data_IF_414155306509
#
_entry.id   IF_414155306509
#
_cell.length_a   1.000
_cell.length_b   1.000
_cell.length_c   1.000
_cell.angle_alpha   90.00
_cell.angle_beta   90.00
_cell.angle_gamma   90.00
#
_symmetry.space_group_name_H-M   'P 1'
#
loop_
_entity.id
_entity.type
_entity.pdbx_description
1 polymer ?
#
# COMPACT_ATOMS: atom_id res chain seq x y z
N UNK A 1 3.91 -6.03 3.58
CA UNK A 1 4.28 -7.31 3.02
C UNK A 1 5.34 -6.69 2.21
N UNK A 2 5.84 -5.58 1.37
CA UNK A 2 7.04 -5.16 0.50
C UNK A 2 8.27 -4.91 1.64
N UNK A 3 7.92 -4.66 2.90
CA UNK A 3 9.17 -4.28 3.54
C UNK A 3 9.53 -5.63 3.78
N UNK A 4 8.86 -6.68 4.92
CA UNK A 4 8.99 -7.91 5.23
C UNK A 4 9.70 -8.91 4.24
N UNK A 5 9.59 -8.92 2.94
CA UNK A 5 10.19 -9.94 2.26
C UNK A 5 11.54 -10.16 1.99
N UNK A 6 11.90 -10.70 1.24
CA UNK A 6 13.79 -11.11 0.93
C UNK A 6 13.75 -9.88 -0.38
N UNK A 7 15.03 -9.00 -0.14
CA UNK A 7 15.54 -8.53 -1.10
C UNK A 7 15.67 -7.36 -1.04
N UNK A 8 15.76 -6.38 -2.13
CA UNK A 8 15.29 -4.56 -2.11
C UNK A 8 13.90 -4.76 -2.55
N UNK A 9 13.09 -3.50 -1.97
CA UNK A 9 11.92 -3.28 -1.57
C UNK A 9 11.86 -2.01 -2.50
N UNK A 10 10.81 -2.13 -3.47
CA UNK A 10 10.83 -0.71 -4.34
C UNK A 10 9.16 -0.39 -3.85
N UNK A 11 8.98 0.73 -3.86
CA UNK A 11 7.65 1.17 -3.96
C UNK A 11 7.70 2.38 -4.23
N UNK A 12 6.24 2.71 -5.20
CA UNK A 12 5.93 4.60 -5.16
C UNK A 12 5.69 5.50 -4.07
N UNK A 13 5.95 6.69 -4.69
CA UNK A 13 6.23 7.90 -4.18
C UNK A 13 4.56 8.03 -3.52
N UNK A 14 4.18 8.05 -2.42
CA UNK A 14 2.53 7.78 -1.94
C UNK A 14 2.23 7.02 -1.42
N UNK A 15 2.67 5.29 -1.71
CA UNK A 15 2.59 4.39 -0.99
C UNK A 15 2.74 4.48 0.54
N UNK A 16 3.61 5.28 0.79
CA UNK A 16 4.14 5.61 2.29
C UNK A 16 2.92 6.41 3.14
N UNK A 17 1.77 7.12 2.31
CA UNK A 17 1.19 7.51 3.02
C UNK A 17 0.06 7.02 2.66
N UNK A 18 -0.46 5.60 2.18
CA UNK A 18 -1.24 5.15 1.38
C UNK A 18 -2.31 6.37 0.26
N UNK A 19 -1.83 6.81 0.06
CA UNK A 19 -2.52 7.96 -1.42
C UNK A 19 -3.08 7.08 -2.15
N UNK A 20 -4.22 7.13 -2.83
CA UNK A 20 -4.84 6.48 -3.68
C UNK A 20 -5.33 6.71 -4.80
N UNK A 21 -5.71 6.29 -5.70
CA UNK A 21 -6.16 6.66 -7.52
C UNK A 21 -7.06 8.15 -7.41
N UNK A 22 -6.80 8.88 -7.96
CA UNK A 22 -7.86 9.97 -8.26
C UNK A 22 -8.94 9.36 -9.21
N UNK A 23 -9.93 10.06 -8.61
CA UNK A 23 -11.51 9.49 -9.64
C UNK A 23 -11.29 10.34 -10.34
N UNK A 24 -10.80 10.69 -11.77
CA UNK A 24 -10.78 11.56 -13.20
C UNK A 24 -11.93 10.87 -13.96
N UNK A 25 -13.15 11.65 -13.81
CA UNK A 25 -14.45 11.25 -14.82
C UNK A 25 -14.45 11.82 -16.54
N UNK A 26 -13.41 12.88 -16.21
CA UNK A 26 -13.03 13.62 -17.86
C UNK A 26 -12.18 13.40 -18.37
N UNK A 27 -11.90 12.74 -19.56
CA UNK A 27 -11.10 12.88 -20.54
C UNK A 27 -9.74 14.09 -20.52
N UNK A 28 -10.02 15.21 -20.37
CA UNK A 28 -9.31 16.12 -19.92
C UNK A 28 -8.42 16.08 -18.86
N UNK A 29 -8.66 15.61 -17.97
CA UNK A 29 -7.65 14.89 -16.22
C UNK A 29 -6.81 14.14 -16.72
N UNK A 30 -6.81 13.47 -17.65
CA UNK A 30 -5.82 12.68 -18.48
C UNK A 30 -4.21 12.98 -19.02
N UNK A 31 -3.07 12.71 -18.89
CA UNK A 31 -1.60 13.16 -19.53
C UNK A 31 -1.46 11.84 -20.37
N UNK A 32 -1.86 10.41 -19.52
CA UNK A 32 -1.34 9.66 -20.34
C UNK A 32 -1.67 9.30 -22.18
N UNK A 33 -0.64 9.53 -22.46
CA UNK A 33 -0.83 9.57 -24.20
C UNK A 33 -1.81 8.07 -24.42
N UNK A 34 -1.47 7.07 -24.06
CA UNK A 34 -2.15 5.85 -23.88
C UNK A 34 -3.64 5.75 -24.09
N UNK A 35 -3.89 6.56 -22.61
CA UNK A 35 -5.18 6.80 -22.58
C UNK A 35 -5.85 7.45 -23.30
N UNK A 36 -5.57 8.98 -23.62
CA UNK A 36 -6.18 9.97 -24.96
C UNK A 36 -6.34 9.11 -26.17
N UNK A 37 -5.46 7.82 -26.61
CA UNK A 37 -5.58 7.66 -27.97
C UNK A 37 -6.71 6.57 -27.96
N UNK A 38 -6.88 6.13 -27.16
CA UNK A 38 -7.41 5.09 -26.84
C UNK A 38 -9.01 5.41 -26.68
N UNK A 39 -9.35 6.40 -26.03
CA UNK A 39 -10.32 6.82 -25.38
C UNK A 39 -10.93 7.90 -26.96
N UNK A 40 -10.19 8.36 -27.88
CA UNK A 40 -10.30 8.46 -29.09
C UNK A 40 -10.72 7.79 -29.80
N UNK A 41 -9.83 6.44 -29.93
CA UNK A 41 -10.46 5.54 -30.55
C UNK A 41 -12.00 5.03 -30.58
N UNK A 42 -12.23 4.70 -28.94
CA UNK A 42 -13.32 4.36 -28.63
C UNK A 42 -14.48 5.35 -29.03
N UNK A 43 -14.09 6.83 -28.91
CA UNK A 43 -15.10 7.83 -29.55
C UNK A 43 -15.18 7.29 -31.10
N UNK A 44 -14.50 7.79 -31.87
CA UNK A 44 -14.66 7.38 -33.18
C UNK A 44 -15.58 6.17 -33.78
N UNK A 45 -15.41 5.29 -32.79
CA UNK A 45 -15.96 3.96 -33.00
C UNK A 45 -17.52 3.91 -32.53
N UNK A 46 -17.80 4.63 -31.77
CA UNK A 46 -18.86 5.08 -31.31
C UNK A 46 -19.30 4.11 -30.03
N UNK A 47 -18.41 3.50 -29.10
CA UNK A 47 -17.76 3.06 -28.31
C UNK A 47 -18.67 3.52 -26.82
N UNK A 48 -18.64 2.70 -25.98
CA UNK A 48 -18.74 3.51 -24.59
C UNK A 48 -17.56 4.34 -24.22
N UNK A 49 -17.45 5.39 -23.51
CA UNK A 49 -16.58 6.37 -23.39
C UNK A 49 -16.64 6.53 -21.65
N UNK A 50 -17.81 6.24 -21.49
CA UNK A 50 -18.20 6.35 -19.77
C UNK A 50 -17.59 5.36 -19.49
N UNK A 51 -17.72 3.92 -20.09
CA UNK A 51 -17.12 2.56 -19.16
C UNK A 51 -15.63 2.76 -19.36
N UNK A 52 -15.00 3.44 -20.20
CA UNK A 52 -13.82 3.05 -20.34
C UNK A 52 -13.23 4.45 -19.27
N UNK A 53 -13.89 5.45 -18.98
CA UNK A 53 -13.00 5.95 -17.91
C UNK A 53 -13.06 5.37 -16.87
N UNK A 54 -14.24 4.83 -16.60
CA UNK A 54 -14.39 3.98 -15.13
C UNK A 54 -13.28 3.18 -14.85
N UNK A 55 -13.26 2.87 -15.92
CA UNK A 55 -11.62 1.71 -16.03
C UNK A 55 -10.75 2.81 -16.01
N UNK A 56 -10.33 3.75 -16.42
CA UNK A 56 -9.06 4.45 -16.51
C UNK A 56 -8.63 4.85 -15.11
N UNK A 57 -9.97 5.01 -14.17
CA UNK A 57 -9.83 4.88 -12.28
C UNK A 57 -9.28 4.33 -12.11
N UNK A 58 -9.05 3.15 -12.36
CA UNK A 58 -8.26 1.89 -11.67
C UNK A 58 -7.17 1.46 -12.57
N UNK A 59 -7.06 1.44 -13.95
CA UNK A 59 -5.77 1.47 -14.61
C UNK A 59 -4.86 2.05 -15.30
N UNK A 60 -4.82 3.91 -15.14
CA UNK A 60 -4.95 4.76 -15.53
C UNK A 60 -2.93 4.80 -15.26
N UNK A 61 -1.82 4.86 -16.00
CA UNK A 61 -0.46 5.54 -15.51
C UNK A 61 -0.73 6.25 -15.03
N UNK A 62 -1.43 7.49 -15.35
CA UNK A 62 -1.68 9.15 -14.58
C UNK A 62 -2.05 8.71 -13.01
N UNK A 63 -2.46 7.82 -12.54
CA UNK A 63 -3.24 7.00 -10.99
C UNK A 63 -1.90 7.41 -10.29
N UNK A 64 -0.41 6.80 -10.57
CA UNK A 64 0.80 6.75 -9.64
C UNK A 64 1.47 7.96 -10.31
N UNK A 65 0.97 9.47 -10.62
CA UNK A 65 1.68 10.61 -11.27
C UNK A 65 1.24 11.89 -10.91
N UNK A 66 0.07 11.70 -9.59
CA UNK A 66 -0.40 12.91 -9.42
C UNK A 66 0.90 13.83 -8.32
N UNK A 67 0.13 14.64 -7.77
CA UNK A 67 1.26 15.48 -7.44
C UNK A 67 1.39 14.96 -5.75
N UNK A 68 2.03 14.51 -5.07
CA UNK A 68 2.25 14.39 -3.99
C UNK A 68 1.58 14.93 -2.94
N UNK A 69 1.43 14.56 -1.41
CA UNK A 69 0.31 15.28 -0.57
C UNK A 69 0.82 15.19 0.92
N UNK A 70 1.65 16.82 0.62
CA UNK A 70 2.14 16.76 1.50
C UNK A 70 1.50 17.63 3.03
N UNK A 71 0.51 18.25 2.67
CA UNK A 71 -0.84 19.00 3.51
C UNK A 71 -1.97 19.50 2.85
N UNK A 72 -2.83 19.86 3.51
CA UNK A 72 -4.17 20.14 3.39
C UNK A 72 -4.47 21.84 2.74
N UNK A 73 -3.38 22.14 2.14
CA UNK A 73 -3.37 23.52 1.54
C UNK A 73 -3.44 23.45 0.42
N UNK A 74 -3.87 24.83 -0.49
CA UNK A 74 -3.74 24.35 -1.80
C UNK A 74 -2.83 23.73 -2.68
N UNK A 75 -3.24 22.86 -3.56
CA UNK A 75 -2.49 22.02 -4.10
C UNK A 75 -1.87 20.95 -3.46
N UNK A 76 -2.45 20.54 -2.34
CA UNK A 76 -1.62 19.77 -1.55
C UNK A 76 0.08 20.15 -0.94
N UNK A 77 0.04 21.49 -1.18
CA UNK A 77 1.24 21.85 -0.60
C UNK A 77 2.36 21.44 -1.47
N UNK A 78 1.88 20.91 -2.51
CA UNK A 78 2.83 20.42 -3.83
C UNK A 78 3.55 21.52 -4.39
N UNK A 79 2.90 22.41 -5.32
CA UNK A 79 2.99 23.65 -5.71
C UNK A 79 2.19 24.62 -5.54
N UNK A 80 2.54 26.15 -5.77
CA UNK A 80 1.90 27.13 -5.77
C UNK A 80 1.00 27.73 -7.26
N UNK A 81 1.41 26.76 -8.07
CA UNK A 81 0.71 27.40 -9.51
C UNK A 81 0.03 26.06 -9.73
N UNK A 82 -0.39 25.74 -11.28
CA UNK A 82 -1.36 25.15 -11.63
C UNK A 82 -0.50 23.30 -11.99
N UNK A 83 -1.09 22.78 -11.10
CA UNK A 83 -0.02 21.23 -11.63
C UNK A 83 -0.48 20.49 -12.90
N UNK A 84 0.88 20.09 -13.18
CA UNK A 84 0.75 19.45 -14.87
C UNK A 84 -0.44 18.63 -14.84
N UNK A 85 -0.66 17.57 -14.00
CA UNK A 85 -1.88 16.73 -13.55
C UNK A 85 -3.16 16.68 -12.15
N UNK A 86 -4.23 16.92 -12.15
CA UNK A 86 -4.52 17.13 -10.87
C UNK A 86 -4.48 16.43 -9.71
N UNK A 87 -4.49 16.97 -8.38
CA UNK A 87 -4.22 16.73 -7.07
C UNK A 87 -5.59 15.70 -7.10
N UNK A 88 -5.50 13.94 -6.14
CA UNK A 88 -5.96 13.91 -5.83
C UNK A 88 -6.87 14.87 -4.99
N UNK A 89 -8.26 14.82 -4.44
CA UNK A 89 -9.36 15.33 -3.55
C UNK A 89 -9.19 14.97 -2.26
N UNK A 90 -8.86 14.16 -2.05
CA UNK A 90 -8.14 13.47 -0.79
C UNK A 90 -7.11 13.81 0.27
N UNK A 91 -6.61 14.21 -0.71
CA UNK A 91 -5.27 15.25 0.03
C UNK A 91 -5.60 16.26 1.40
N UNK A 92 -7.22 16.21 1.15
CA UNK A 92 -7.22 17.01 2.40
C UNK A 92 -7.50 16.13 3.98
N UNK A 93 -7.57 14.93 3.52
CA UNK A 93 -7.19 13.82 4.82
C UNK A 93 -5.93 12.96 4.73
N UNK A 94 -5.76 12.85 3.50
CA UNK A 94 -4.37 11.95 3.34
C UNK A 94 -3.37 12.83 3.03
N UNK A 95 -2.16 13.39 3.58
CA UNK A 95 -1.53 13.84 3.66
C UNK A 95 -0.25 13.87 4.55
N UNK A 96 0.89 13.98 4.43
CA UNK A 96 2.15 13.94 5.33
C UNK A 96 1.79 14.81 6.55
N UNK A 97 1.44 15.96 6.73
CA UNK A 97 1.34 16.73 7.42
C UNK A 97 0.29 16.07 9.00
N UNK A 98 -0.80 15.62 8.23
CA UNK A 98 -1.78 15.11 9.44
C UNK A 98 -1.55 13.65 9.56
N UNK A 99 -0.66 13.07 8.97
CA UNK A 99 0.00 11.49 9.23
C UNK A 99 1.26 11.96 10.38
N UNK A 100 2.03 12.39 10.39
CA UNK A 100 2.99 13.13 10.91
C UNK A 100 2.45 13.03 12.44
N UNK A 101 1.45 13.40 12.82
CA UNK A 101 0.33 13.55 14.48
C UNK A 101 -0.20 12.59 14.70
N UNK A 102 -0.03 11.53 13.97
CA UNK A 102 -1.08 10.54 14.49
C UNK A 102 0.04 9.10 14.43
N UNK A 103 0.28 8.67 15.53
CA UNK A 103 1.23 7.31 15.62
C UNK A 103 0.85 6.03 15.31
N UNK A 104 -0.68 6.04 15.02
CA UNK A 104 -0.74 5.12 13.97
C UNK A 104 -1.39 5.76 12.41
N UNK A 105 -0.88 6.03 11.79
CA UNK A 105 -0.87 6.75 10.59
C UNK A 105 -0.18 5.40 9.81
N UNK A 106 -0.54 5.00 8.29
CA UNK A 106 0.17 4.43 7.39
C UNK A 106 1.98 5.24 7.83
N UNK A 107 1.65 6.44 8.09
CA UNK A 107 3.12 6.65 7.62
C UNK A 107 4.43 6.83 8.60
N UNK A 108 3.42 6.90 10.19
CA UNK A 108 4.51 6.27 10.91
C UNK A 108 4.31 4.86 11.24
N UNK A 109 4.06 4.29 10.45
CA UNK A 109 3.85 2.40 10.34
C UNK A 109 4.65 1.93 9.92
N UNK A 110 4.68 2.60 8.16
CA UNK A 110 5.96 2.69 7.76
C UNK A 110 7.36 3.01 7.74
N UNK A 111 7.57 4.20 8.77
CA UNK A 111 8.86 4.56 9.39
C UNK A 111 9.39 3.06 10.25
N UNK A 112 8.06 2.92 10.95
CA UNK A 112 8.55 1.82 12.03
C UNK A 112 9.86 0.45 11.09
N UNK A 113 8.40 0.10 10.41
CA UNK A 113 8.60 -1.05 10.30
C UNK A 113 9.83 -0.70 9.06
N UNK A 114 10.35 0.24 8.19
CA UNK A 114 11.79 0.73 7.66
C UNK A 114 12.69 0.27 8.77
N UNK A 115 12.51 0.89 10.15
CA UNK A 115 13.76 1.39 11.23
C UNK A 115 14.09 -0.37 11.79
N UNK A 116 12.72 -1.33 11.92
CA UNK A 116 13.05 -2.77 11.99
C UNK A 116 13.56 -3.43 10.80
N UNK A 117 13.44 -3.15 9.66
CA UNK A 117 14.07 -4.26 8.39
C UNK A 117 15.61 -3.70 8.38
N UNK A 118 15.91 -2.21 8.57
CA UNK A 118 17.36 -1.89 8.69
C UNK A 118 17.93 -2.32 9.55
N UNK A 119 17.37 -2.50 10.93
CA UNK A 119 18.09 -3.19 12.09
C UNK A 119 18.11 -4.71 12.11
N UNK A 120 17.68 -5.14 11.51
CA UNK A 120 17.46 -6.61 11.22
C UNK A 120 17.67 -6.96 10.26
N UNK A 121 19.00 -7.92 9.59
CA UNK A 121 19.68 -8.33 8.61
C UNK A 121 18.79 -9.56 8.41
N UNK A 122 18.31 -10.03 9.01
CA UNK A 122 17.44 -11.35 8.68
C UNK A 122 16.20 -10.84 7.96
N UNK A 123 15.70 -10.22 7.90
CA UNK A 123 14.94 -9.56 6.99
C UNK A 123 14.63 -9.14 5.71
N UNK A 124 16.33 -8.94 5.59
CA UNK A 124 16.45 -8.52 4.32
C UNK A 124 17.25 -9.84 3.69
N UNK A 125 17.59 -10.66 4.20
CA UNK A 125 18.66 -12.04 3.70
C UNK A 125 17.83 -13.29 4.14
N UNK A 126 17.26 -13.43 5.31
CA UNK A 126 16.89 -14.72 5.83
C UNK A 126 15.72 -15.60 4.46
N UNK A 127 15.69 -16.44 4.40
CA UNK A 127 14.83 -17.83 3.51
C UNK A 127 13.58 -17.35 3.84
N UNK A 128 12.50 -17.57 3.12
CA UNK A 128 11.16 -17.27 3.26
C UNK A 128 10.52 -18.98 2.60
N UNK A 129 9.34 -19.48 3.69
CA UNK A 129 8.47 -20.32 3.45
C UNK A 129 7.43 -20.28 4.02
N UNK A 130 6.68 -20.35 2.99
CA UNK A 130 4.95 -19.92 2.79
C UNK A 130 4.63 -20.75 3.88
N UNK A 131 3.53 -20.14 4.48
CA UNK A 131 2.55 -20.97 5.71
C UNK A 131 1.57 -20.98 5.31
N UNK A 132 0.68 -22.22 6.11
CA UNK A 132 -1.11 -21.83 5.68
C UNK A 132 -1.34 -21.48 4.14
N UNK A 133 -0.90 -22.00 3.18
CA UNK A 133 -1.06 -21.74 1.99
C UNK A 133 -2.49 -22.09 1.49
N UNK A 134 -3.52 -22.33 2.14
CA UNK A 134 -4.62 -22.74 1.40
C UNK A 134 -5.63 -21.88 1.92
N UNK A 135 -5.16 -20.46 2.99
CA UNK A 135 -5.92 -19.96 3.85
C UNK A 135 -6.41 -18.64 2.71
N UNK A 136 -7.62 -18.46 2.38
CA UNK A 136 -8.13 -17.83 1.26
C UNK A 136 -7.73 -16.05 1.69
N UNK A 137 -7.45 -16.13 2.92
CA UNK A 137 -7.70 -14.71 3.57
C UNK A 137 -6.46 -14.24 3.87
N UNK A 138 -5.68 -14.85 4.54
CA UNK A 138 -4.18 -14.75 4.94
C UNK A 138 -3.08 -14.99 4.12
N UNK A 139 -2.32 -13.86 4.33
CA UNK A 139 -1.20 -14.73 3.57
C UNK A 139 -0.04 -14.83 4.33
N UNK A 140 0.18 -15.60 4.58
CA UNK A 140 1.06 -16.35 6.23
C UNK A 140 2.70 -16.55 5.47
N UNK A 141 3.57 -15.80 6.25
CA UNK A 141 5.00 -16.81 5.65
C UNK A 141 6.02 -16.45 7.04
N UNK A 142 7.29 -17.84 7.21
CA UNK A 142 8.40 -17.18 7.68
C UNK A 142 9.57 -17.08 6.94
N UNK A 143 10.21 -15.90 7.70
CA UNK A 143 11.43 -15.20 7.18
C UNK A 143 12.45 -16.16 8.88
N UNK A 144 13.08 -17.22 8.17
CA UNK A 144 14.06 -17.70 9.06
C UNK A 144 15.77 -17.45 8.51
N UNK A 145 15.55 -16.77 9.61
CA UNK A 145 16.98 -16.15 9.88
C UNK A 145 17.94 -16.98 10.63
N UNK A 146 19.15 -16.30 10.87
CA UNK A 146 20.22 -17.01 11.49
C UNK A 146 20.05 -17.15 12.98
N UNK A 147 19.80 -15.41 13.46
CA UNK A 147 19.93 -14.56 14.70
C UNK A 147 17.90 -14.83 15.07
N UNK A 148 17.08 -14.42 14.09
CA UNK A 148 16.08 -14.47 14.09
C UNK A 148 14.83 -15.39 13.26
N UNK A 149 13.88 -15.84 13.76
CA UNK A 149 12.77 -16.26 12.93
C UNK A 149 11.69 -14.94 12.90
N UNK A 150 10.64 -14.82 11.58
CA UNK A 150 9.91 -13.51 11.56
C UNK A 150 8.80 -14.33 10.92
N UNK A 151 7.75 -14.87 11.91
CA UNK A 151 6.38 -15.09 11.13
C UNK A 151 5.38 -13.75 10.99
N UNK A 152 5.30 -13.45 9.64
CA UNK A 152 4.62 -12.19 9.16
C UNK A 152 3.27 -12.91 8.35
N UNK A 153 2.15 -12.37 9.07
CA UNK A 153 0.87 -12.63 8.90
C UNK A 153 -0.16 -11.41 8.67
N UNK A 154 -0.42 -11.13 6.98
CA UNK A 154 -1.31 -10.49 6.45
C UNK A 154 -2.51 -11.14 6.16
N UNK A 155 -3.01 -9.62 6.52
CA UNK A 155 -5.02 -10.19 5.91
C UNK A 155 -5.11 -9.45 4.71
N UNK A 156 -5.08 -9.89 3.47
CA UNK A 156 -5.81 -8.66 2.77
C UNK A 156 -7.34 -8.99 2.16
N UNK A 157 -8.29 -9.08 3.66
CA UNK A 157 -9.79 -9.07 2.98
C UNK A 157 -10.33 -7.90 4.03
N UNK A 158 -11.39 -7.77 3.77
CA UNK A 158 -11.88 -6.97 4.55
C UNK A 158 -12.89 -7.27 6.11
N UNK A 159 -12.25 -8.49 6.49
CA UNK A 159 -13.24 -9.44 7.62
C UNK A 159 -12.18 -9.66 7.89
N UNK A 160 -12.52 -10.54 9.72
CA UNK A 160 -11.73 -10.49 10.34
C UNK A 160 -11.47 -11.98 9.72
N UNK A 161 -10.16 -12.51 10.21
CA UNK A 161 -9.55 -13.92 9.83
C UNK A 161 -8.04 -14.20 10.84
N UNK A 162 -8.36 -15.62 10.70
CA UNK A 162 -7.38 -16.42 11.65
C UNK A 162 -6.27 -17.24 10.63
N UNK A 163 -5.05 -17.06 11.18
CA UNK A 163 -4.28 -18.01 10.10
C UNK A 163 -3.19 -18.74 11.31
N UNK A 164 -3.27 -20.08 10.73
CA UNK A 164 -2.79 -21.13 11.03
C UNK A 164 -1.21 -21.82 10.39
N UNK A 165 -0.48 -20.69 11.36
CA UNK A 165 1.05 -21.19 10.57
C UNK A 165 1.60 -22.62 11.05
N UNK A 166 0.96 -23.06 11.98
CA UNK A 166 1.72 -24.58 11.92
C UNK A 166 2.86 -24.81 12.39
N UNK A 167 3.31 -23.73 13.60
CA UNK A 167 4.86 -23.40 13.91
C UNK A 167 4.57 -23.32 15.56
N UNK A 168 5.75 -23.65 16.12
CA UNK A 168 5.56 -23.50 17.82
C UNK A 168 5.77 -21.87 17.97
N UNK A 169 5.00 -21.39 18.32
CA UNK A 169 4.75 -20.00 18.96
C UNK A 169 5.39 -19.32 20.40
N UNK A 170 6.29 -20.31 21.43
CA UNK A 170 6.76 -20.42 22.60
C UNK A 170 7.78 -19.20 22.67
N UNK A 171 7.16 -18.57 23.28
CA UNK A 171 8.17 -17.31 23.37
C UNK A 171 8.25 -16.28 22.50
N UNK A 172 7.56 -16.06 21.54
CA UNK A 172 7.17 -15.20 20.67
C UNK A 172 7.16 -14.12 20.64
N UNK A 173 7.50 -13.03 20.24
CA UNK A 173 6.88 -11.47 20.51
C UNK A 173 6.50 -10.68 19.41
N UNK A 174 5.51 -9.77 19.75
CA UNK A 174 4.62 -9.27 18.80
C UNK A 174 5.33 -7.72 18.72
N UNK A 175 6.60 -8.08 17.04
CA UNK A 175 6.95 -6.29 17.18
C UNK A 175 6.59 -5.60 16.34
N UNK A 176 5.46 -6.24 15.63
CA UNK A 176 4.44 -4.85 14.90
C UNK A 176 3.08 -4.94 14.62
N UNK A 177 2.13 -4.34 14.86
CA UNK A 177 0.83 -4.58 14.71
C UNK A 177 0.08 -2.96 14.03
N UNK A 178 -0.60 -3.48 12.94
CA UNK A 178 -1.47 -2.70 12.59
C UNK A 178 -2.76 -1.89 12.85
N UNK A 179 -3.43 -3.03 14.30
CA UNK A 179 -4.56 -2.82 14.65
C UNK A 179 -4.45 -2.52 16.19
N UNK A 180 -5.27 -1.67 16.56
CA UNK A 180 -5.20 -1.42 17.99
C UNK A 180 -5.01 -2.13 19.03
N UNK A 181 -5.78 -3.61 18.64
CA UNK A 181 -5.78 -4.35 19.64
C UNK A 181 -4.79 -5.22 19.00
N UNK A 182 -3.61 -5.98 20.18
CA UNK A 182 -3.03 -7.12 19.60
C UNK A 182 -3.14 -8.22 19.34
N UNK A 183 -3.37 -9.11 18.63
CA UNK A 183 -3.96 -9.99 18.23
C UNK A 183 -3.13 -11.32 19.78
N UNK A 184 -3.98 -12.13 19.61
CA UNK A 184 -3.62 -13.74 21.24
C UNK A 184 -2.96 -14.37 20.28
N UNK A 185 -1.46 -14.73 20.23
CA UNK A 185 -0.69 -15.67 19.86
C UNK A 185 -0.82 -17.02 21.07
N UNK A 186 -2.11 -17.07 21.73
CA UNK A 186 -2.15 -18.34 22.42
C UNK A 186 -3.00 -19.27 22.16
N UNK A 187 -3.43 -18.81 20.52
CA UNK A 187 -4.31 -20.11 20.00
C UNK A 187 -3.50 -20.47 18.32
N UNK A 188 -2.69 -20.45 18.87
CA UNK A 188 -1.76 -21.69 17.49
C UNK A 188 -1.71 -23.25 18.26
N UNK A 189 -2.89 -23.66 17.71
CA UNK A 189 -3.28 -25.36 18.23
C UNK A 189 -2.52 -25.96 16.44
#
# INVERSE_FOLDING_TARGET
FLLTMRGTPYWLAGDEIGMCNPKFDRIGDYRDIATLNQYKQIEKRKGDTQWFLQMQQQTSRDNARTPFQWDNSGQAGFTTGMPWIGVNPDYRKINVAAQEKDPWSVLNYFRQLIALRKSSPDLVYAGYTLLDAKNPRTYTYLRKGEKYHYLVVLNFSSKQAEAYPGIDMQGAEILMCNYGDLPQLDKVL
#
